data_IF_067410925553
#
_entry.id   IF_067410925553
#
_cell.length_a   1.000
_cell.length_b   1.000
_cell.length_c   1.000
_cell.angle_alpha   90.00
_cell.angle_beta   90.00
_cell.angle_gamma   90.00
#
_symmetry.space_group_name_H-M   'P 1'
#
loop_
_entity.id
_entity.type
_entity.pdbx_description
1 polymer ?
#
# COMPACT_ATOMS: atom_id res chain seq x y z
N UNK A 1 3.22 18.66 -24.68
CA UNK A 1 3.95 18.54 -23.94
C UNK A 1 4.48 16.72 -23.86
N UNK A 2 6.05 16.38 -23.75
CA UNK A 2 5.63 14.60 -23.72
C UNK A 2 4.85 14.26 -22.46
N UNK A 3 4.76 12.87 -22.15
CA UNK A 3 3.85 12.13 -21.48
C UNK A 3 5.04 11.74 -20.48
N UNK A 4 5.48 12.25 -18.89
CA UNK A 4 6.19 11.95 -17.94
C UNK A 4 5.40 10.99 -17.05
N UNK A 5 6.56 10.10 -16.54
CA UNK A 5 6.24 9.11 -15.31
C UNK A 5 6.82 9.49 -14.09
N UNK A 6 6.71 8.58 -13.29
CA UNK A 6 7.17 9.15 -11.88
C UNK A 6 7.76 7.61 -11.68
N UNK A 7 9.08 7.71 -11.46
CA UNK A 7 9.75 6.42 -11.17
C UNK A 7 11.00 6.78 -9.40
N UNK A 8 10.38 5.25 -8.80
CA UNK A 8 10.62 5.22 -7.84
C UNK A 8 12.29 4.36 -7.39
N UNK A 9 13.26 4.58 -7.00
CA UNK A 9 14.01 3.76 -7.40
C UNK A 9 14.75 2.90 -6.18
N UNK A 10 15.65 1.69 -6.37
CA UNK A 10 15.99 1.01 -4.73
C UNK A 10 16.64 1.64 -3.85
N UNK A 11 17.37 2.95 -4.02
CA UNK A 11 17.93 3.76 -3.49
C UNK A 11 17.43 4.77 -2.83
N UNK A 12 15.72 4.62 -2.67
CA UNK A 12 14.57 5.88 -2.33
C UNK A 12 14.73 6.85 -2.75
N UNK A 13 15.36 7.20 -4.27
CA UNK A 13 15.42 8.10 -4.38
C UNK A 13 13.95 8.09 -5.61
N UNK A 14 13.42 9.24 -6.05
CA UNK A 14 13.05 9.30 -7.40
C UNK A 14 13.36 10.08 -8.71
N UNK A 15 12.61 9.78 -9.78
CA UNK A 15 12.54 10.73 -10.71
C UNK A 15 11.47 10.47 -11.59
N UNK A 16 11.28 12.11 -12.27
CA UNK A 16 10.78 12.33 -13.28
C UNK A 16 11.05 12.18 -14.65
N UNK A 17 10.67 10.67 -15.69
CA UNK A 17 11.23 11.13 -17.07
C UNK A 17 10.17 10.30 -17.79
N UNK A 18 10.92 10.29 -19.56
CA UNK A 18 9.94 9.55 -20.25
C UNK A 18 9.76 8.22 -19.69
N UNK A 19 8.88 7.55 -20.62
CA UNK A 19 8.72 6.06 -20.56
C UNK A 19 9.97 5.51 -20.86
N UNK A 20 10.10 4.07 -20.45
CA UNK A 20 11.56 3.47 -21.38
C UNK A 20 11.20 2.89 -22.85
N UNK A 21 11.74 3.04 -23.46
CA UNK A 21 11.65 2.96 -24.92
C UNK A 21 11.55 1.24 -25.54
N UNK A 22 11.58 0.33 -24.68
CA UNK A 22 12.14 -1.42 -24.72
C UNK A 22 10.75 -2.23 -24.50
N UNK A 23 10.76 -3.32 -26.30
CA UNK A 23 9.27 -3.34 -26.69
C UNK A 23 10.09 -4.88 -26.57
N UNK A 24 9.54 -5.90 -25.65
CA UNK A 24 8.79 -5.89 -25.04
C UNK A 24 9.85 -5.47 -23.46
N UNK A 25 9.03 -4.09 -22.09
CA UNK A 25 9.51 -3.78 -21.12
C UNK A 25 9.52 -4.45 -20.16
N UNK A 26 10.78 -4.76 -19.80
CA UNK A 26 11.64 -6.01 -18.80
C UNK A 26 10.24 -5.48 -17.44
N UNK A 27 10.15 -4.47 -17.00
CA UNK A 27 9.77 -3.71 -15.65
C UNK A 27 8.03 -4.00 -16.11
N UNK A 28 6.93 -3.54 -14.89
CA UNK A 28 5.91 -2.70 -15.26
C UNK A 28 6.24 -1.67 -15.27
N UNK A 29 5.72 -0.96 -16.04
CA UNK A 29 5.44 0.77 -16.20
C UNK A 29 4.86 1.32 -15.35
N UNK A 30 5.65 2.80 -15.06
CA UNK A 30 4.42 3.13 -13.50
C UNK A 30 3.12 4.69 -14.62
N UNK A 31 2.24 5.18 -14.21
CA UNK A 31 1.28 5.68 -15.22
C UNK A 31 1.85 6.85 -15.81
N UNK A 32 1.42 6.66 -17.20
CA UNK A 32 2.36 7.85 -17.89
C UNK A 32 1.43 9.17 -18.24
N UNK A 33 2.23 10.01 -18.17
CA UNK A 33 1.30 11.00 -18.46
C UNK A 33 0.53 12.03 -16.83
N UNK A 34 1.22 11.78 -16.27
CA UNK A 34 1.60 12.52 -14.63
C UNK A 34 1.17 14.06 -14.56
N UNK A 35 1.73 14.51 -15.82
CA UNK A 35 2.11 16.39 -15.67
C UNK A 35 1.09 16.58 -16.40
N UNK A 36 0.22 16.20 -17.35
CA UNK A 36 -1.55 16.73 -18.41
C UNK A 36 -2.52 16.86 -17.28
N UNK A 37 -2.60 16.35 -16.30
CA UNK A 37 -3.72 16.78 -15.08
C UNK A 37 -3.31 17.93 -14.05
N UNK A 38 -1.97 18.43 -14.32
CA UNK A 38 -1.00 19.08 -12.92
C UNK A 38 -1.66 20.50 -13.29
N UNK A 39 -2.17 21.20 -14.60
CA UNK A 39 -2.53 22.56 -14.59
C UNK A 39 -3.98 22.43 -14.50
N UNK A 40 -4.89 20.80 -14.58
CA UNK A 40 -6.08 21.13 -14.52
C UNK A 40 -6.84 20.72 -13.21
N UNK A 41 -5.71 20.56 -12.53
CA UNK A 41 -7.08 20.74 -10.85
C UNK A 41 -5.76 20.84 -9.97
N UNK A 42 -6.49 21.05 -8.46
CA UNK A 42 -5.92 21.43 -7.48
C UNK A 42 -4.70 20.49 -6.83
N UNK A 43 -4.18 21.02 -6.61
CA UNK A 43 -2.30 20.20 -6.40
C UNK A 43 -2.33 19.36 -5.59
N UNK A 44 -3.13 19.37 -4.18
CA UNK A 44 -3.78 18.29 -3.57
C UNK A 44 -4.22 17.37 -4.02
N UNK A 45 -5.34 17.21 -5.02
CA UNK A 45 -5.57 16.46 -5.95
C UNK A 45 -4.68 15.88 -7.16
N UNK A 46 -3.88 16.23 -7.60
CA UNK A 46 -3.31 16.24 -8.67
C UNK A 46 -2.17 15.16 -7.76
N UNK A 47 -1.17 15.86 -6.48
CA UNK A 47 -0.32 14.80 -6.08
C UNK A 47 -1.32 13.67 -5.09
N UNK A 48 -2.51 13.56 -5.56
CA UNK A 48 -3.27 12.27 -4.51
C UNK A 48 -3.28 11.11 -5.79
N UNK A 49 -3.64 11.87 -6.74
CA UNK A 49 -3.62 10.85 -8.30
C UNK A 49 -2.68 10.33 -8.41
N UNK A 50 -1.40 11.03 -8.28
CA UNK A 50 -0.26 10.61 -8.58
C UNK A 50 0.41 9.78 -7.62
N UNK A 51 -0.02 10.01 -5.87
CA UNK A 51 0.19 8.54 -4.68
C UNK A 51 -0.56 7.68 -5.36
N UNK A 52 -1.86 7.36 -5.89
CA UNK A 52 -2.79 6.41 -6.08
C UNK A 52 -2.20 5.04 -7.53
N UNK A 53 -1.45 6.17 -8.21
CA UNK A 53 -1.01 5.38 -9.20
C UNK A 53 0.50 4.41 -8.64
N UNK A 54 1.00 5.87 -8.01
CA UNK A 54 2.47 5.29 -7.73
C UNK A 54 2.02 3.61 -6.90
N UNK A 55 1.07 3.97 -5.58
CA UNK A 55 1.07 3.01 -4.87
C UNK A 55 0.48 1.50 -5.78
N UNK A 56 -0.23 1.46 -6.81
CA UNK A 56 -0.23 0.51 -7.73
C UNK A 56 0.87 -0.02 -8.18
N UNK A 57 1.57 1.06 -9.15
CA UNK A 57 2.69 0.55 -9.62
C UNK A 57 4.07 -0.55 -8.54
N UNK A 58 3.72 0.52 -7.34
CA UNK A 58 4.73 -0.21 -6.33
C UNK A 58 4.11 -1.90 -5.83
N UNK A 59 2.91 -2.05 -6.06
CA UNK A 59 2.54 -3.34 -6.13
C UNK A 59 2.49 -4.18 -7.53
N UNK A 60 2.57 -3.60 -8.41
CA UNK A 60 2.62 -4.38 -9.49
C UNK A 60 4.28 -4.82 -9.66
N UNK A 61 5.37 -4.45 -9.44
CA UNK A 61 6.33 -4.28 -9.02
C UNK A 61 6.57 -5.57 -8.16
N UNK A 62 6.38 -5.25 -6.87
CA UNK A 62 6.46 -6.38 -5.94
C UNK A 62 5.87 -7.42 -6.52
N UNK A 63 4.49 -8.01 -7.07
CA UNK A 63 4.01 -8.97 -7.47
C UNK A 63 4.95 -9.72 -8.77
N UNK A 64 5.35 -8.71 -9.88
CA UNK A 64 6.08 -9.19 -10.80
C UNK A 64 7.18 -9.61 -10.44
N UNK A 65 8.24 -9.24 -9.05
CA UNK A 65 9.39 -9.79 -8.59
C UNK A 65 9.43 -10.89 -8.28
N UNK A 66 7.67 -11.36 -7.25
CA UNK A 66 7.54 -12.07 -6.60
C UNK A 66 6.97 -13.26 -7.59
N UNK A 67 6.64 -12.87 -8.88
CA UNK A 67 6.49 -14.42 -9.96
C UNK A 67 7.86 -14.55 -10.39
N UNK A 68 8.97 -13.93 -10.54
CA UNK A 68 10.14 -14.20 -11.11
C UNK A 68 11.03 -15.02 -9.90
N UNK A 69 10.15 -14.61 -8.65
CA UNK A 69 11.41 -15.42 -7.58
C UNK A 69 10.84 -17.33 -7.25
N UNK A 70 9.39 -16.96 -8.28
CA UNK A 70 8.49 -18.31 -8.13
C UNK A 70 7.58 -18.75 -7.04
N UNK A 71 7.15 -17.19 -6.41
CA UNK A 71 6.72 -17.44 -4.82
C UNK A 71 4.91 -17.89 -5.01
N UNK A 72 5.31 -19.06 -4.02
CA UNK A 72 3.89 -19.40 -3.85
C UNK A 72 2.46 -18.37 -3.71
N UNK A 73 1.61 -19.96 -3.16
CA UNK A 73 0.67 -18.51 -2.49
C UNK A 73 0.56 -18.55 -1.29
N UNK A 74 1.68 -18.89 -0.46
CA UNK A 74 1.52 -18.35 1.09
C UNK A 74 2.51 -17.41 0.60
N UNK A 75 3.87 -17.02 -0.33
CA UNK A 75 4.67 -16.07 -0.17
C UNK A 75 4.15 -15.17 -0.71
N UNK A 76 3.26 -15.15 -1.29
CA UNK A 76 2.03 -14.30 -2.10
C UNK A 76 1.60 -13.30 -1.04
N UNK A 77 1.07 -14.14 0.11
CA UNK A 77 -0.15 -13.92 0.66
C UNK A 77 1.14 -12.80 2.24
N UNK A 78 2.56 -13.27 2.22
CA UNK A 78 3.09 -13.01 2.99
C UNK A 78 3.40 -11.71 2.65
N UNK A 79 4.06 -11.65 1.80
CA UNK A 79 4.36 -10.22 0.97
C UNK A 79 3.36 -9.43 0.90
N UNK A 80 2.20 -9.83 0.39
CA UNK A 80 0.93 -8.62 0.52
C UNK A 80 0.72 -8.05 2.03
N UNK A 81 1.09 -9.05 3.13
CA UNK A 81 1.02 -8.41 4.53
C UNK A 81 2.38 -7.40 4.71
N UNK A 82 3.47 -7.80 4.62
CA UNK A 82 4.22 -6.97 4.99
C UNK A 82 3.97 -5.35 3.89
N UNK A 83 3.58 -5.86 2.68
CA UNK A 83 3.75 -4.17 1.94
C UNK A 83 2.55 -3.63 2.89
N UNK A 84 0.81 -4.27 3.44
CA UNK A 84 0.03 -3.47 3.90
C UNK A 84 -0.03 -2.74 5.55
N UNK A 85 1.49 -3.75 6.05
CA UNK A 85 1.54 -2.97 7.21
C UNK A 85 2.36 -1.56 7.54
N UNK A 86 2.21 -0.88 5.82
CA UNK A 86 2.83 0.18 5.97
C UNK A 86 1.28 1.46 5.15
N UNK A 87 1.36 2.76 5.79
CA UNK A 87 0.70 3.57 5.17
C UNK A 87 0.68 3.84 3.66
N UNK A 88 -0.18 3.89 2.53
CA UNK A 88 0.22 3.94 1.36
C UNK A 88 0.84 5.05 0.86
N UNK A 89 1.09 5.32 -0.07
CA UNK A 89 2.04 6.80 -0.80
C UNK A 89 0.69 7.84 -0.50
N UNK A 90 -1.01 7.15 -1.11
CA UNK A 90 -1.74 7.96 -0.57
C UNK A 90 -2.81 8.66 0.59
N UNK A 91 -2.18 7.69 1.34
CA UNK A 91 -2.73 7.69 2.64
C UNK A 91 -1.84 8.70 3.50
N UNK A 92 -0.49 8.82 3.38
CA UNK A 92 0.70 9.64 3.93
C UNK A 92 0.53 10.71 3.04
N UNK A 93 0.08 11.49 2.11
CA UNK A 93 -0.09 12.44 1.19
C UNK A 93 -1.85 13.25 1.60
N UNK A 94 -2.43 12.08 1.56
CA UNK A 94 -3.59 13.04 2.19
C UNK A 94 -4.03 12.77 4.01
N UNK A 95 -3.15 12.89 4.23
CA UNK A 95 -2.65 12.37 5.64
C UNK A 95 -3.77 11.89 6.57
N UNK A 96 -4.40 10.54 5.67
CA UNK A 96 -5.50 9.82 6.68
C UNK A 96 -4.42 8.54 7.00
N UNK A 97 -2.96 8.32 7.37
CA UNK A 97 -2.40 7.73 7.76
C UNK A 97 -2.34 8.01 9.37
N UNK A 98 -2.56 9.29 9.90
CA UNK A 98 -2.31 9.84 11.19
C UNK A 98 -3.77 9.06 11.57
N UNK A 99 -4.64 9.27 11.13
CA UNK A 99 -6.47 8.69 11.80
C UNK A 99 -6.17 7.32 11.72
N UNK A 100 -5.80 6.32 10.68
CA UNK A 100 -6.09 5.24 11.24
C UNK A 100 -4.85 4.93 12.52
N UNK A 101 -4.28 5.66 12.85
CA UNK A 101 -3.01 5.13 13.87
C UNK A 101 -4.01 5.76 15.27
N UNK A 102 -4.51 6.33 15.14
CA UNK A 102 -5.75 6.98 16.29
C UNK A 102 -6.64 5.75 16.27
N UNK A 103 -7.23 5.36 15.45
CA UNK A 103 -8.79 4.76 15.71
C UNK A 103 -7.58 3.06 16.21
N UNK A 104 -6.85 2.76 15.52
CA UNK A 104 -6.13 1.16 15.94
C UNK A 104 -5.67 1.09 17.18
N UNK A 105 -5.37 2.10 17.91
CA UNK A 105 -4.89 2.81 19.69
C UNK A 105 -6.30 2.80 20.40
N UNK A 106 -7.16 3.29 19.88
CA UNK A 106 -8.67 3.41 20.41
C UNK A 106 -9.14 1.81 20.68
N UNK A 107 -8.91 0.87 20.10
CA UNK A 107 -9.17 -0.36 20.19
C UNK A 107 -8.90 -1.22 20.96
N UNK A 108 -7.79 -1.49 21.43
CA UNK A 108 -7.34 -2.14 22.33
C UNK A 108 -6.96 -1.88 24.07
N UNK A 109 -8.12 -1.17 24.36
CA UNK A 109 -8.29 -0.75 25.68
C UNK A 109 -9.83 -1.50 26.65
N UNK A 110 -10.02 -2.27 25.87
CA UNK A 110 -10.85 -3.22 27.04
C UNK A 110 -10.88 -5.01 27.44
N UNK A 111 -10.18 -5.02 28.11
CA UNK A 111 -9.85 -6.20 28.97
C UNK A 111 -10.50 -6.15 30.08
N UNK A 112 -11.56 -5.76 30.20
CA UNK A 112 -12.14 -5.61 32.04
C UNK A 112 -12.35 -7.05 32.56
N UNK A 113 -11.51 -7.10 33.77
CA UNK A 113 -10.97 -7.68 34.35
C UNK A 113 -12.37 -8.23 35.61
N UNK A 114 -11.72 -9.57 36.36
CA UNK A 114 -12.64 -9.89 37.41
C UNK A 114 -14.25 -10.04 37.69
N UNK A 115 -14.85 -11.21 37.72
CA UNK A 115 -15.26 -11.96 38.86
C UNK A 115 -15.63 -13.26 39.00
N UNK A 116 -16.16 -13.77 40.16
CA UNK A 116 -15.47 -15.79 40.29
C UNK A 116 -17.04 -16.08 41.03
N UNK A 117 -18.30 -16.83 40.84
CA UNK A 117 -18.71 -17.94 41.52
C UNK A 117 -19.12 -19.15 41.50
N UNK A 118 -19.01 -20.42 41.99
CA UNK A 118 -18.96 -21.65 41.21
C UNK A 118 -20.60 -22.25 41.57
N UNK A 119 -20.75 -23.17 40.83
CA UNK A 119 -22.22 -23.92 41.54
C UNK A 119 -22.05 -25.21 40.71
N UNK A 120 -21.83 -26.19 41.47
CA UNK A 120 -22.11 -27.50 41.48
C UNK A 120 -23.45 -28.26 41.17
N UNK A 121 -23.73 -28.89 40.13
CA UNK A 121 -24.12 -30.37 40.06
C UNK A 121 -24.52 -31.32 38.90
N UNK A 122 -23.95 -32.31 39.69
CA UNK A 122 -24.02 -33.71 39.07
C UNK A 122 -24.83 -34.39 38.62
N UNK A 123 -24.65 -35.01 37.57
CA UNK A 123 -25.67 -36.37 36.70
C UNK A 123 -25.07 -37.09 36.00
N UNK A 124 -24.05 -38.49 36.59
CA UNK A 124 -24.26 -39.42 35.24
C UNK A 124 -24.27 -40.61 35.98
N UNK A 125 -25.33 -41.66 35.30
CA UNK A 125 -25.83 -42.88 35.62
C UNK A 125 -24.82 -44.12 35.99
#
# INVERSE_FOLDING_TARGET
>A
KENLCLYGLLNEKWEVNLPVEEVPPELPEPVLGINFARDGMQEKDWLSLVAVHSDTWLLSLAFYFGARFSFDKTDRKRLFNLINELPTVYEVVTGAAKKQVKEKSSVSNNSGSKSKSSSKAVNIS
#
